data_IF_110938256035
#
_entry.id   IF_110938256035
#
_cell.length_a   1.000
_cell.length_b   1.000
_cell.length_c   1.000
_cell.angle_alpha   90.00
_cell.angle_beta   90.00
_cell.angle_gamma   90.00
#
_symmetry.space_group_name_H-M   'P 1'
#
loop_
_entity.id
_entity.type
_entity.pdbx_description
1 polymer ?
#
# COMPACT_ATOMS: atom_id res chain seq x y z
N UNK A 1 32.46 -18.74 -18.11
CA UNK A 1 31.76 -17.03 -17.18
C UNK A 1 30.60 -16.62 -18.28
N UNK A 2 30.47 -17.11 -19.61
CA UNK A 2 29.09 -17.51 -20.16
C UNK A 2 28.01 -17.97 -19.39
N UNK A 3 28.31 -18.93 -19.17
CA UNK A 3 27.30 -19.99 -18.65
C UNK A 3 26.37 -19.50 -17.13
N UNK A 4 27.13 -19.24 -16.50
CA UNK A 4 26.81 -18.08 -15.42
C UNK A 4 25.45 -16.97 -15.71
N UNK A 5 25.79 -16.26 -16.47
CA UNK A 5 25.10 -15.04 -17.17
C UNK A 5 23.70 -15.40 -17.57
N UNK A 6 23.70 -16.77 -18.16
CA UNK A 6 22.68 -17.21 -19.25
C UNK A 6 21.76 -18.09 -17.99
N UNK A 7 22.02 -18.68 -17.25
CA UNK A 7 21.77 -18.96 -16.17
C UNK A 7 20.88 -17.95 -15.14
N UNK A 8 21.25 -17.05 -15.18
CA UNK A 8 21.07 -15.21 -14.30
C UNK A 8 19.66 -15.12 -14.91
N UNK A 9 19.90 -14.40 -16.18
CA UNK A 9 18.92 -14.14 -16.96
C UNK A 9 17.64 -15.20 -17.24
N UNK A 10 17.92 -16.35 -17.41
CA UNK A 10 16.55 -17.34 -17.60
C UNK A 10 15.71 -17.36 -16.25
N UNK A 11 16.14 -17.21 -14.94
CA UNK A 11 15.84 -17.30 -13.64
C UNK A 11 15.05 -16.35 -13.15
N UNK A 12 15.26 -14.91 -13.60
CA UNK A 12 14.50 -14.02 -13.31
C UNK A 12 13.34 -13.96 -14.48
N UNK A 13 13.68 -14.23 -15.43
CA UNK A 13 12.39 -13.75 -16.33
C UNK A 13 11.30 -15.26 -15.54
N UNK A 14 11.72 -16.67 -15.32
CA UNK A 14 10.81 -17.28 -14.64
C UNK A 14 10.37 -16.88 -13.56
N UNK A 15 10.46 -16.03 -12.81
CA UNK A 15 10.35 -15.98 -12.05
C UNK A 15 9.15 -14.60 -11.75
N UNK A 16 9.01 -13.47 -13.16
CA UNK A 16 8.42 -12.78 -13.14
C UNK A 16 7.08 -13.34 -14.10
N UNK A 17 7.58 -14.37 -15.06
CA UNK A 17 6.23 -15.14 -15.47
C UNK A 17 5.68 -16.12 -14.51
N UNK A 18 6.10 -16.25 -13.43
CA UNK A 18 5.51 -17.04 -12.57
C UNK A 18 4.79 -16.37 -11.32
N UNK A 19 5.14 -15.27 -11.47
CA UNK A 19 5.07 -13.95 -10.39
C UNK A 19 3.11 -13.74 -10.82
N UNK A 20 3.42 -13.76 -12.50
CA UNK A 20 2.14 -12.61 -12.85
C UNK A 20 0.84 -12.61 -12.86
N UNK A 21 0.71 -14.32 -12.66
CA UNK A 21 -0.66 -14.46 -12.05
C UNK A 21 -0.90 -14.86 -10.74
N UNK A 22 -0.18 -14.18 -10.00
CA UNK A 22 -0.53 -13.67 -8.58
C UNK A 22 -1.00 -12.03 -8.80
N UNK A 23 -0.38 -11.59 -9.23
CA UNK A 23 -0.21 -10.19 -9.36
C UNK A 23 -1.46 -9.80 -10.13
N UNK A 24 -2.08 -10.42 -10.84
CA UNK A 24 -3.97 -9.95 -11.39
C UNK A 24 -4.50 -9.40 -10.76
N UNK A 25 -4.96 -9.67 -9.64
CA UNK A 25 -5.81 -9.14 -8.74
C UNK A 25 -5.58 -7.90 -8.81
N UNK A 26 -4.53 -7.35 -8.41
CA UNK A 26 -3.68 -6.13 -8.16
C UNK A 26 -3.59 -5.28 -8.89
N UNK A 27 -3.24 -6.28 -10.35
CA UNK A 27 -2.78 -5.19 -11.64
C UNK A 27 -4.30 -4.72 -12.01
N UNK A 28 -5.43 -4.64 -11.94
CA UNK A 28 -6.78 -4.40 -12.02
C UNK A 28 -7.00 -3.43 -11.14
N UNK A 29 -6.88 -3.55 -9.52
CA UNK A 29 -6.88 -2.57 -8.70
C UNK A 29 -6.44 -1.79 -9.26
N UNK A 30 -4.98 -1.94 -9.30
CA UNK A 30 -4.14 -0.32 -8.98
C UNK A 30 -3.91 0.28 -10.85
N UNK A 31 -4.30 -0.30 -11.43
CA UNK A 31 -4.53 0.42 -13.03
C UNK A 31 -6.07 1.46 -12.43
N UNK A 32 -6.62 1.13 -12.22
CA UNK A 32 -8.70 1.79 -11.76
C UNK A 32 -8.17 3.24 -10.50
N UNK A 33 -7.34 2.81 -9.41
CA UNK A 33 -7.23 3.54 -8.89
C UNK A 33 -5.77 4.53 -9.17
N UNK A 34 -4.97 3.98 -10.20
CA UNK A 34 -3.84 4.54 -10.58
C UNK A 34 -4.36 5.71 -11.58
N UNK A 35 -5.33 5.28 -12.50
CA UNK A 35 -5.87 6.39 -13.18
C UNK A 35 -6.55 7.07 -12.67
N UNK A 36 -7.27 7.06 -11.53
CA UNK A 36 -8.29 8.61 -10.87
C UNK A 36 -6.92 9.31 -10.06
N UNK A 37 -5.44 8.55 -9.31
CA UNK A 37 -4.88 9.42 -8.91
C UNK A 37 -4.15 10.55 -10.17
N UNK A 38 -3.80 9.54 -11.67
CA UNK A 38 -3.66 10.88 -12.60
C UNK A 38 -4.14 11.34 -12.60
N UNK A 39 -5.51 11.60 -12.97
CA UNK A 39 -6.21 12.63 -13.51
C UNK A 39 -6.79 13.45 -12.18
N UNK A 40 -6.28 13.25 -10.82
CA UNK A 40 -6.45 14.47 -9.86
C UNK A 40 -5.56 15.13 -9.72
N UNK A 41 -4.06 14.39 -10.28
CA UNK A 41 -2.12 15.34 -9.93
C UNK A 41 -2.85 16.32 -11.81
N UNK A 42 -3.46 15.82 -12.40
CA UNK A 42 -3.49 16.68 -13.95
C UNK A 42 -4.73 17.90 -13.34
N UNK A 43 -5.55 17.63 -12.77
CA UNK A 43 -6.54 18.94 -12.49
C UNK A 43 -6.01 19.25 -11.56
N UNK A 44 -5.08 19.52 -10.44
CA UNK A 44 -4.46 20.06 -10.06
C UNK A 44 -2.93 21.03 -11.00
N UNK A 45 -3.04 20.40 -12.22
CA UNK A 45 -2.38 21.18 -13.26
C UNK A 45 -0.85 20.49 -13.33
N UNK A 46 -0.60 19.24 -12.76
CA UNK A 46 0.74 18.93 -12.66
C UNK A 46 0.43 17.94 -13.86
N UNK A 47 1.77 17.41 -15.06
CA UNK A 47 1.68 16.78 -16.16
C UNK A 47 1.79 15.59 -15.34
N UNK A 48 1.55 14.83 -16.91
CA UNK A 48 1.37 13.11 -16.33
C UNK A 48 3.29 12.37 -15.70
N UNK A 49 4.06 13.66 -16.11
CA UNK A 49 5.67 13.30 -16.14
C UNK A 49 5.81 13.36 -14.40
N UNK A 50 4.67 14.08 -13.59
CA UNK A 50 5.00 14.12 -12.00
C UNK A 50 3.72 13.41 -11.59
N UNK A 51 2.56 12.68 -12.40
CA UNK A 51 2.42 11.53 -11.59
C UNK A 51 3.52 10.22 -11.63
N UNK A 52 3.54 10.03 -12.60
CA UNK A 52 4.43 8.71 -12.91
C UNK A 52 5.70 8.80 -11.58
N UNK A 53 6.19 10.42 -11.74
CA UNK A 53 7.55 10.41 -10.89
C UNK A 53 6.86 10.36 -9.10
N UNK A 54 5.75 11.05 -9.04
CA UNK A 54 5.16 10.42 -7.11
C UNK A 54 5.01 8.92 -7.31
N UNK A 55 4.48 8.23 -8.45
CA UNK A 55 4.08 6.81 -8.21
C UNK A 55 5.23 6.12 -8.29
N UNK A 56 6.63 6.70 -9.16
CA UNK A 56 7.61 5.98 -8.70
C UNK A 56 8.93 6.20 -7.36
N UNK A 57 8.50 7.70 -6.73
CA UNK A 57 9.33 8.19 -5.90
C UNK A 57 8.70 7.59 -4.32
N UNK A 58 7.60 8.04 -4.13
CA UNK A 58 6.46 7.68 -3.24
C UNK A 58 6.02 6.81 -2.53
N UNK A 59 5.26 6.23 -3.92
CA UNK A 59 4.64 4.67 -4.05
C UNK A 59 3.80 4.62 -2.30
N UNK A 60 2.78 5.25 -2.47
CA UNK A 60 2.22 4.93 -1.25
C UNK A 60 0.88 5.67 -1.82
N UNK A 61 -0.14 4.56 -2.39
CA UNK A 61 -1.57 5.21 -2.46
C UNK A 61 -2.10 5.74 -1.73
N UNK A 62 -2.58 5.72 -0.67
CA UNK A 62 -3.62 6.55 -0.43
C UNK A 62 -2.65 7.56 0.28
N UNK A 63 -1.54 7.69 1.24
CA UNK A 63 -0.41 8.53 1.01
C UNK A 63 -0.75 10.08 -0.22
N UNK A 64 0.05 9.33 -1.61
CA UNK A 64 -0.19 9.71 -2.73
C UNK A 64 -1.86 10.52 -3.21
N UNK A 65 -3.03 10.18 -2.51
CA UNK A 65 -4.23 10.83 -2.34
C UNK A 65 -4.41 11.84 -1.40
N UNK A 66 -3.82 11.52 -0.79
CA UNK A 66 -4.04 12.95 0.00
C UNK A 66 -2.60 13.72 0.29
N UNK A 67 -2.09 13.86 -0.73
CA UNK A 67 -1.05 14.84 -1.16
C UNK A 67 -1.76 15.69 -2.28
N UNK A 68 -2.81 14.81 -2.82
CA UNK A 68 -3.32 15.61 -3.97
C UNK A 68 -3.87 17.29 -2.96
N UNK A 69 -4.44 16.93 -1.97
CA UNK A 69 -4.97 18.00 -0.78
C UNK A 69 -4.05 19.03 -0.62
N UNK A 70 -2.93 18.44 0.23
CA UNK A 70 -1.70 19.37 0.18
C UNK A 70 -1.03 20.43 -1.02
N UNK A 71 -1.60 20.46 -2.23
CA UNK A 71 -1.39 21.34 -2.87
C UNK A 71 -2.13 22.36 -3.06
N UNK A 72 -2.93 22.47 -2.33
CA UNK A 72 -3.91 23.58 -1.73
C UNK A 72 -3.03 24.71 -1.22
N UNK A 73 -3.48 26.12 -1.48
CA UNK A 73 -2.84 27.63 -0.73
C UNK A 73 -2.81 27.14 0.81
N UNK A 74 -1.84 27.24 1.66
CA UNK A 74 -1.76 27.71 3.06
C UNK A 74 -1.93 26.62 4.10
N UNK A 75 -1.67 25.20 3.03
CA UNK A 75 -1.62 23.77 4.04
C UNK A 75 0.46 23.82 4.57
N UNK A 76 -0.01 23.77 6.40
CA UNK A 76 1.24 23.86 6.74
C UNK A 76 1.80 22.64 6.35
N UNK A 77 3.58 22.65 6.50
CA UNK A 77 4.27 21.73 6.04
C UNK A 77 4.42 20.99 7.20
N UNK A 78 4.47 20.75 8.62
CA UNK A 78 4.32 20.07 9.32
C UNK A 78 2.74 19.10 9.87
N UNK A 79 1.93 20.31 9.28
CA UNK A 79 0.74 19.23 9.10
C UNK A 79 0.99 18.28 7.60
N UNK A 80 1.23 18.47 6.94
CA UNK A 80 1.93 17.19 5.67
C UNK A 80 2.66 16.35 6.47
N UNK A 81 3.72 16.60 6.89
CA UNK A 81 4.62 15.47 7.58
C UNK A 81 4.01 15.08 8.33
N UNK A 82 3.04 15.22 9.24
CA UNK A 82 2.82 14.49 10.30
C UNK A 82 1.22 13.64 10.07
N UNK A 83 0.29 14.24 8.98
CA UNK A 83 -0.41 12.78 8.03
C UNK A 83 0.37 12.17 7.32
N UNK A 84 0.55 12.28 6.83
CA UNK A 84 1.96 11.55 5.63
C UNK A 84 2.47 10.40 6.61
N UNK A 85 3.04 10.97 7.86
CA UNK A 85 3.60 9.85 8.65
C UNK A 85 2.59 8.78 9.39
N UNK A 86 1.31 9.30 9.42
CA UNK A 86 0.39 8.82 10.38
C UNK A 86 -0.54 7.64 9.77
N UNK A 87 -0.74 8.10 8.13
CA UNK A 87 -1.67 7.08 7.44
C UNK A 87 -0.18 5.98 6.50
N UNK A 88 0.36 6.45 6.69
CA UNK A 88 1.72 5.27 6.36
C UNK A 88 2.78 4.97 7.60
N UNK A 89 2.74 4.94 8.34
CA UNK A 89 2.63 4.69 9.92
C UNK A 89 2.38 2.78 9.23
N UNK A 90 1.44 2.14 8.62
CA UNK A 90 1.37 1.11 8.89
C UNK A 90 2.41 0.03 8.25
N UNK A 91 3.25 1.17 7.10
CA UNK A 91 4.31 0.42 6.38
C UNK A 91 5.88 0.07 7.45
N UNK A 92 5.90 0.72 8.13
CA UNK A 92 7.03 0.41 9.02
C UNK A 92 6.65 -0.89 9.84
N UNK A 93 5.91 -1.22 10.11
CA UNK A 93 5.00 -2.37 10.77
C UNK A 93 5.24 -3.88 9.60
N UNK A 94 4.66 -3.11 8.58
CA UNK A 94 4.84 -4.31 7.16
C UNK A 94 6.17 -4.70 7.10
N UNK A 95 7.44 -3.86 7.61
CA UNK A 95 8.85 -3.84 6.85
C UNK A 95 9.45 -4.65 7.93
N UNK A 96 8.92 -4.22 9.27
CA UNK A 96 9.43 -5.07 10.43
C UNK A 96 8.77 -6.42 10.30
N UNK A 97 7.88 -6.68 10.50
CA UNK A 97 7.79 -8.35 10.11
C UNK A 97 8.08 -9.06 8.94
N UNK A 98 8.93 -8.41 7.96
CA UNK A 98 9.20 -9.24 6.55
C UNK A 98 11.04 -8.67 6.77
N UNK A 99 11.50 -7.70 7.83
CA UNK A 99 12.30 -7.43 7.96
C UNK A 99 13.81 -9.14 7.87
N UNK A 100 13.32 -10.61 8.64
CA UNK A 100 14.14 -11.45 8.84
C UNK A 100 14.35 -11.81 7.36
N UNK A 101 12.78 -12.18 6.37
CA UNK A 101 13.15 -12.91 5.38
C UNK A 101 13.44 -12.11 4.58
N UNK A 102 13.34 -10.66 4.25
CA UNK A 102 14.43 -9.74 3.62
C UNK A 102 15.66 -9.56 3.78
N UNK A 103 16.34 -10.09 5.25
CA UNK A 103 17.27 -10.06 5.07
C UNK A 103 18.90 -10.55 4.68
N UNK A 104 18.10 -11.61 3.55
CA UNK A 104 18.86 -12.80 2.94
C UNK A 104 19.04 -11.91 1.10
N UNK A 105 18.34 -10.96 0.93
CA UNK A 105 18.09 -10.50 -0.13
C UNK A 105 18.96 -9.30 -0.24
N UNK A 106 20.59 -9.11 0.37
CA UNK A 106 21.31 -7.87 0.37
C UNK A 106 20.68 -6.92 0.28
N UNK A 107 21.39 -6.29 -0.93
CA UNK A 107 21.12 -4.96 -1.60
C UNK A 107 19.53 -4.79 -1.83
N UNK A 108 18.47 -5.76 -2.63
CA UNK A 108 17.64 -5.75 -3.06
C UNK A 108 16.35 -6.04 -1.47
N UNK A 109 17.03 -5.52 -0.48
CA UNK A 109 16.34 -5.13 0.85
C UNK A 109 15.75 -4.05 1.00
N UNK A 110 16.55 -3.09 0.77
CA UNK A 110 15.70 -1.52 0.76
C UNK A 110 14.90 -1.85 -0.26
N UNK A 111 14.84 -1.87 -1.42
CA UNK A 111 13.71 -2.00 -2.65
C UNK A 111 12.95 -2.60 -2.44
N UNK A 112 12.74 -4.05 -1.60
CA UNK A 112 11.69 -4.98 -0.93
C UNK A 112 10.98 -4.24 0.39
N UNK A 113 11.86 -3.18 0.85
CA UNK A 113 11.19 -2.21 2.54
C UNK A 113 10.10 -1.63 1.27
N UNK A 114 11.04 -0.58 0.52
CA UNK A 114 10.04 0.74 0.10
C UNK A 114 8.75 0.13 -0.69
N UNK A 115 8.58 -0.78 -1.26
CA UNK A 115 7.80 -1.38 -2.34
C UNK A 115 6.47 -2.03 -1.37
N UNK A 116 7.07 -2.11 -0.24
CA UNK A 116 5.49 -2.58 0.67
C UNK A 116 4.52 -1.96 0.74
N UNK A 117 3.13 -2.29 -0.53
CA UNK A 117 1.86 -1.79 -0.05
C UNK A 117 0.93 -2.60 0.39
N UNK A 118 -0.10 -2.60 0.85
CA UNK A 118 -0.88 -3.38 2.05
C UNK A 118 -1.39 -5.04 0.60
N UNK A 119 -1.45 -4.81 -0.61
CA UNK A 119 -1.73 -5.40 -1.57
C UNK A 119 -0.60 -6.74 -1.81
N UNK A 120 1.08 -6.11 -1.43
CA UNK A 120 2.04 -6.31 -2.00
C UNK A 120 2.90 -7.10 -0.70
N UNK A 121 2.19 -6.93 0.60
CA UNK A 121 2.54 -7.41 1.70
C UNK A 121 1.43 -8.56 1.72
N UNK A 122 0.04 -8.51 1.76
CA UNK A 122 -0.89 -9.67 1.59
C UNK A 122 -0.38 -10.67 0.39
N UNK A 123 -0.11 -10.30 -0.43
CA UNK A 123 0.65 -11.15 -1.71
C UNK A 123 1.43 -11.53 -1.45
N UNK A 124 2.68 -11.43 -0.52
CA UNK A 124 3.69 -12.39 0.25
C UNK A 124 3.52 -13.49 1.09
N UNK A 125 2.09 -13.30 1.62
CA UNK A 125 1.85 -14.20 2.63
C UNK A 125 0.94 -15.18 2.06
N UNK A 126 0.28 -14.95 0.76
CA UNK A 126 -1.34 -15.71 0.70
C UNK A 126 -0.30 -16.63 -0.55
N UNK A 127 0.63 -16.18 -1.30
CA UNK A 127 1.52 -16.62 -2.59
C UNK A 127 2.44 -18.38 -2.11
N UNK A 128 2.17 -19.12 -2.47
CA UNK A 128 3.05 -20.36 -2.56
C UNK A 128 4.42 -20.30 -3.58
N UNK A 129 5.48 -20.17 -2.85
CA UNK A 129 7.04 -19.80 -4.45
C UNK A 129 6.72 -21.02 -5.15
N UNK A 130 6.92 -21.18 -6.38
CA UNK A 130 7.08 -22.49 -7.19
C UNK A 130 8.34 -23.04 -6.63
N UNK A 131 8.69 -24.28 -6.67
CA UNK A 131 9.98 -24.69 -6.60
C UNK A 131 10.87 -24.77 -7.43
N UNK A 132 10.75 -24.18 -8.31
CA UNK A 132 11.77 -23.66 -9.70
C UNK A 132 12.30 -22.55 -9.52
N UNK A 133 11.86 -21.96 -8.90
CA UNK A 133 11.98 -20.27 -8.61
C UNK A 133 12.77 -20.15 -7.41
N UNK A 134 13.38 -19.25 -6.93
CA UNK A 134 14.55 -18.71 -5.97
C UNK A 134 12.71 -17.75 -5.44
N UNK A 135 12.50 -17.94 -3.77
CA UNK A 135 11.79 -16.68 -3.35
C UNK A 135 12.17 -15.82 -3.44
N UNK A 136 13.87 -15.39 -3.33
CA UNK A 136 14.28 -14.03 -3.20
C UNK A 136 13.86 -13.55 -4.57
N UNK A 137 14.18 -13.90 -6.14
CA UNK A 137 13.51 -13.36 -7.19
C UNK A 137 11.97 -13.21 -7.54
N UNK A 138 11.31 -14.62 -6.88
CA UNK A 138 9.63 -14.33 -6.76
C UNK A 138 8.81 -13.44 -6.43
N UNK A 139 9.36 -13.11 -5.17
CA UNK A 139 9.08 -11.68 -4.47
C UNK A 139 9.62 -10.24 -4.62
N UNK A 140 10.52 -10.28 -5.25
CA UNK A 140 11.30 -9.34 -5.90
C UNK A 140 10.24 -9.07 -7.46
N UNK A 141 10.10 -9.93 -8.23
CA UNK A 141 8.88 -10.01 -9.24
C UNK A 141 7.77 -9.59 -8.94
N UNK A 142 7.05 -9.88 -8.43
CA UNK A 142 6.05 -9.48 -7.15
C UNK A 142 6.10 -7.98 -7.23
N UNK A 143 7.02 -7.52 -6.31
CA UNK A 143 7.17 -5.90 -6.36
C UNK A 143 7.84 -5.39 -6.96
N UNK A 144 8.29 -5.76 -8.23
CA UNK A 144 8.57 -5.15 -9.42
C UNK A 144 7.32 -4.70 -10.50
N UNK A 145 6.77 -5.69 -10.71
CA UNK A 145 5.19 -5.88 -10.78
C UNK A 145 4.08 -4.93 -11.03
N UNK A 146 3.87 -5.31 -9.38
CA UNK A 146 3.06 -4.22 -8.72
C UNK A 146 3.21 -3.10 -8.47
N UNK A 147 4.46 -2.34 -8.38
CA UNK A 147 4.81 -1.15 -8.71
C UNK A 147 4.90 -0.46 -10.05
N UNK A 148 5.10 -1.36 -10.69
CA UNK A 148 4.96 -1.14 -12.64
C UNK A 148 3.46 -0.81 -12.72
N UNK A 149 2.40 -1.59 -12.33
CA UNK A 149 0.77 -1.30 -12.66
C UNK A 149 0.33 0.17 -11.79
N UNK A 150 0.79 0.33 -10.80
CA UNK A 150 0.45 1.55 -10.22
C UNK A 150 1.07 2.83 -10.98
N UNK A 151 2.79 2.68 -11.28
CA UNK A 151 3.08 3.96 -12.11
C UNK A 151 2.50 3.73 -13.51
N UNK A 152 2.22 2.89 -14.49
CA UNK A 152 1.30 2.65 -16.04
C UNK A 152 -0.37 3.33 -15.60
N UNK A 153 -0.96 2.97 -14.14
CA UNK A 153 -2.24 3.41 -14.29
C UNK A 153 -2.16 4.70 -13.94
N UNK A 154 -1.37 5.57 -12.95
CA UNK A 154 -0.65 6.56 -13.18
C UNK A 154 -0.73 7.37 -14.24
N UNK A 155 -0.05 7.18 -14.91
CA UNK A 155 0.69 7.88 -16.07
C UNK A 155 -0.60 7.99 -17.20
N UNK A 156 -1.35 6.79 -17.37
CA UNK A 156 -2.04 6.60 -18.16
C UNK A 156 -3.46 7.85 -17.59
N UNK A 157 -3.94 7.80 -16.44
CA UNK A 157 -4.88 8.45 -15.48
C UNK A 157 -4.39 9.92 -16.39
N UNK A 158 -3.48 10.45 -15.78
CA UNK A 158 -2.94 11.49 -16.05
C UNK A 158 -3.14 11.93 -17.43
N UNK A 159 -2.82 11.08 -18.48
CA UNK A 159 -2.97 11.53 -20.42
C UNK A 159 -4.02 11.96 -20.56
N UNK A 160 -5.22 10.81 -19.55
CA UNK A 160 -6.70 10.63 -19.84
C UNK A 160 -7.51 12.12 -19.95
N UNK A 161 -6.76 12.10 -18.27
CA UNK A 161 -7.36 13.75 -18.20
C UNK A 161 -7.11 14.69 -18.39
N UNK A 162 -5.89 14.83 -19.54
CA UNK A 162 -5.44 15.53 -20.36
C UNK A 162 -6.37 16.30 -21.89
N UNK A 163 -6.89 14.93 -22.57
CA UNK A 163 -7.59 14.56 -23.44
C UNK A 163 -8.54 14.57 -23.53
N UNK A 164 -9.73 14.56 -22.69
CA UNK A 164 -10.90 13.79 -22.07
C UNK A 164 -11.52 15.17 -21.06
N UNK A 165 -12.45 15.85 -21.80
CA UNK A 165 -13.11 16.83 -20.32
C UNK A 165 -14.02 15.93 -19.76
N UNK A 166 -13.13 15.06 -18.66
CA UNK A 166 -14.04 14.87 -17.52
C UNK A 166 -14.52 15.78 -16.90
N UNK A 167 -15.97 15.50 -15.97
CA UNK A 167 -16.31 16.54 -15.03
C UNK A 167 -15.70 15.57 -13.92
N UNK A 168 -15.28 16.28 -13.57
CA UNK A 168 -13.97 15.71 -11.78
C UNK A 168 -14.98 15.26 -10.66
N UNK A 169 -16.37 15.87 -10.70
CA UNK A 169 -17.38 15.59 -9.50
C UNK A 169 -17.22 13.85 -9.17
N UNK A 170 -17.19 13.12 -9.68
CA UNK A 170 -17.00 11.89 -9.18
C UNK A 170 -15.50 11.17 -8.77
N UNK A 171 -14.56 12.22 -9.37
CA UNK A 171 -13.31 11.53 -9.09
C UNK A 171 -12.91 11.98 -7.44
N UNK A 172 -13.37 12.68 -6.92
CA UNK A 172 -13.34 12.82 -5.07
C UNK A 172 -13.23 11.85 -4.87
N UNK A 173 -14.60 11.00 -4.79
CA UNK A 173 -15.10 9.84 -4.77
C UNK A 173 -14.25 9.12 -4.47
N UNK A 174 -13.26 8.54 -5.68
CA UNK A 174 -12.68 7.88 -5.65
C UNK A 174 -11.41 7.13 -4.67
N UNK A 175 -11.17 8.97 -3.74
CA UNK A 175 -10.49 8.35 -2.59
C UNK A 175 -11.43 7.95 -1.44
N UNK A 176 -12.59 8.70 -1.13
CA UNK A 176 -13.14 8.08 -0.67
C UNK A 176 -13.84 6.65 -0.73
N UNK A 177 -14.09 6.48 -1.79
CA UNK A 177 -14.05 5.23 -2.36
C UNK A 177 -13.11 3.83 -2.09
N UNK A 178 -12.07 4.66 -2.20
CA UNK A 178 -10.46 3.36 -1.54
C UNK A 178 -10.23 3.29 -0.17
N UNK A 179 -10.53 4.59 0.66
CA UNK A 179 -10.76 4.26 2.03
C UNK A 179 -12.18 3.43 2.62
N UNK A 180 -13.16 3.38 2.03
CA UNK A 180 -13.97 2.65 2.33
C UNK A 180 -13.69 1.11 1.99
N UNK A 181 -13.42 0.59 0.76
CA UNK A 181 -12.68 -0.43 0.59
C UNK A 181 -11.89 -1.27 1.06
N UNK A 182 -10.77 -0.25 1.95
CA UNK A 182 -9.80 -0.45 2.70
C UNK A 182 -10.67 -1.41 4.05
N UNK A 183 -11.18 -0.49 4.52
CA UNK A 183 -12.03 -0.54 6.36
C UNK A 183 -12.92 -1.73 5.87
N UNK A 184 -13.95 -1.94 4.67
CA UNK A 184 -14.27 -3.41 4.42
C UNK A 184 -13.51 -4.54 4.34
N UNK A 185 -12.63 -4.53 3.75
CA UNK A 185 -10.99 -5.75 3.73
C UNK A 185 -11.23 -5.66 5.33
N UNK A 186 -10.93 -4.92 6.06
CA UNK A 186 -10.35 -5.08 7.66
C UNK A 186 -11.70 -5.39 8.24
N UNK A 187 -13.15 -5.13 7.75
CA UNK A 187 -13.96 -5.45 8.77
C UNK A 187 -14.49 -7.08 7.83
N UNK A 188 -14.37 -7.52 6.97
CA UNK A 188 -14.01 -9.20 6.90
C UNK A 188 -13.23 -9.81 7.21
N UNK A 189 -11.87 -9.82 8.24
CA UNK A 189 -11.48 -10.11 8.67
C UNK A 189 -12.05 -9.77 10.02
N UNK A 190 -12.59 -11.43 10.77
CA UNK A 190 -12.77 -11.44 12.60
C UNK A 190 -12.04 -10.60 13.10
N UNK A 191 -10.55 -10.26 12.94
CA UNK A 191 -9.44 -10.06 14.23
C UNK A 191 -9.65 -8.89 14.38
N UNK A 192 -9.60 -7.75 12.72
CA UNK A 192 -9.50 -7.00 12.69
C UNK A 192 -10.99 -5.30 12.81
N UNK A 193 -12.19 -6.50 13.13
CA UNK A 193 -12.91 -5.68 13.63
C UNK A 193 -13.08 -4.47 14.72
N UNK A 194 -12.72 -5.27 15.86
CA UNK A 194 -12.36 -4.19 16.95
C UNK A 194 -11.50 -2.74 16.90
N UNK A 195 -10.78 -3.15 15.66
CA UNK A 195 -9.74 -2.16 15.13
C UNK A 195 -10.39 -1.06 14.25
N UNK A 196 -11.41 -1.50 13.47
CA UNK A 196 -12.05 -0.47 12.63
C UNK A 196 -13.18 -0.13 13.46
N UNK A 197 -14.35 -0.16 14.56
CA UNK A 197 -14.91 0.08 15.66
C UNK A 197 -14.32 0.94 16.51
N UNK A 198 -12.88 0.76 16.93
CA UNK A 198 -12.12 1.86 17.69
C UNK A 198 -12.24 2.98 16.35
N UNK A 199 -11.79 3.10 15.53
CA UNK A 199 -11.31 3.67 14.37
C UNK A 199 -12.71 4.49 14.08
N UNK A 200 -13.95 4.34 13.73
CA UNK A 200 -14.79 4.96 13.55
C UNK A 200 -15.56 5.65 14.91
N UNK A 201 -15.24 5.13 16.09
CA UNK A 201 -15.72 5.39 17.47
C UNK A 201 -14.80 7.09 17.73
N UNK A 202 -14.23 6.66 17.21
CA UNK A 202 -12.91 7.85 17.48
C UNK A 202 -13.07 8.93 16.59
N UNK A 203 -13.59 8.66 14.96
CA UNK A 203 -13.36 9.03 14.01
C UNK A 203 -14.91 10.41 14.39
N UNK A 204 -15.60 9.54 14.83
CA UNK A 204 -16.97 10.11 15.01
C UNK A 204 -17.13 11.19 16.49
N UNK A 205 -16.28 10.90 17.66
CA UNK A 205 -16.01 11.35 18.59
C UNK A 205 -15.41 12.91 17.96
N UNK A 206 -14.46 12.31 18.01
CA UNK A 206 -13.35 13.72 16.98
C UNK A 206 -13.98 14.77 16.57
N UNK A 207 -14.59 14.25 15.31
CA UNK A 207 -15.88 15.24 14.53
C UNK A 207 -16.69 16.48 15.48
N UNK A 208 -16.79 15.78 16.49
CA UNK A 208 -18.11 16.16 17.32
C UNK A 208 -17.46 17.28 17.62
N UNK A 209 -15.94 16.91 18.59
CA UNK A 209 -15.55 17.73 19.90
C UNK A 209 -13.91 18.86 19.07
N UNK A 210 -14.21 18.48 17.96
CA UNK A 210 -13.16 19.60 17.00
C UNK A 210 -13.48 20.06 16.07
N UNK A 211 -14.84 19.78 15.40
CA UNK A 211 -15.21 19.92 14.09
C UNK A 211 -14.80 19.47 12.79
N UNK A 212 -15.37 19.47 12.14
CA UNK A 212 -15.35 19.06 10.38
C UNK A 212 -13.65 19.13 10.12
N UNK A 213 -12.97 20.57 10.26
CA UNK A 213 -11.88 21.10 9.62
C UNK A 213 -10.53 20.38 10.59
N UNK A 214 -10.98 19.69 11.68
CA UNK A 214 -9.85 19.86 12.74
C UNK A 214 -9.67 18.39 13.67
N UNK A 215 -10.88 17.52 13.01
CA UNK A 215 -10.80 16.30 13.49
C UNK A 215 -9.98 15.02 13.34
N UNK A 216 -8.86 15.16 12.17
CA UNK A 216 -8.20 13.90 11.25
C UNK A 216 -6.87 14.04 12.17
N UNK A 217 -6.42 14.80 12.84
CA UNK A 217 -5.47 14.53 13.48
C UNK A 217 -5.63 13.93 15.14
N UNK A 218 -6.51 14.33 15.63
CA UNK A 218 -6.70 13.88 16.80
C UNK A 218 -7.60 12.25 16.86
N UNK A 219 -7.81 12.19 15.60
CA UNK A 219 -9.01 11.03 15.55
C UNK A 219 -7.54 9.88 15.41
N UNK A 220 -6.45 10.38 14.56
CA UNK A 220 -5.68 9.57 13.99
C UNK A 220 -4.45 9.22 15.45
N UNK A 221 -4.36 10.18 16.00
CA UNK A 221 -3.53 10.32 17.71
C UNK A 221 -4.36 9.48 18.59
N UNK A 222 -5.95 9.49 18.76
CA UNK A 222 -6.27 9.01 19.91
C UNK A 222 -6.12 6.72 19.07
N UNK A 223 -6.88 6.68 18.19
CA UNK A 223 -6.22 5.79 17.42
C UNK A 223 -5.20 5.08 17.78
N UNK A 224 -4.05 5.52 17.37
CA UNK A 224 -2.58 5.27 17.38
C UNK A 224 -2.24 4.73 19.06
N UNK A 225 -2.93 5.64 19.93
CA UNK A 225 -2.94 5.48 21.26
C UNK A 225 -3.85 4.50 22.01
N UNK A 226 -4.74 3.88 21.61
CA UNK A 226 -5.73 3.28 21.45
C UNK A 226 -5.32 1.91 21.78
N UNK A 227 -4.97 1.78 19.98
CA UNK A 227 -4.39 0.18 19.97
C UNK A 227 -3.66 -0.04 20.12
N UNK A 228 -2.43 0.70 20.80
CA UNK A 228 -0.87 0.53 21.11
C UNK A 228 -1.24 0.28 22.36
N UNK A 229 -2.11 0.40 23.23
CA UNK A 229 -2.82 0.32 24.36
C UNK A 229 -2.64 -0.73 25.12
N UNK A 230 -3.91 -1.37 23.86
CA UNK A 230 -4.90 -2.69 24.07
C UNK A 230 -4.59 -3.49 23.58
N UNK A 231 -2.88 -3.29 23.10
CA UNK A 231 -2.10 -4.48 22.05
C UNK A 231 -2.19 -5.99 23.03
N UNK A 232 -1.76 -6.02 24.31
CA UNK A 232 -1.86 -6.53 24.86
C UNK A 232 -3.19 -7.60 24.94
N UNK A 233 -4.29 -6.94 24.86
CA UNK A 233 -5.72 -7.60 25.19
C UNK A 233 -6.19 -8.23 23.39
N UNK A 234 -5.63 -7.78 21.83
CA UNK A 234 -5.92 -7.67 21.39
C UNK A 234 -4.81 -9.31 20.83
N UNK A 235 -3.66 -9.42 21.26
CA UNK A 235 -3.00 -10.66 21.12
C UNK A 235 -3.11 -11.65 21.64
N UNK A 236 -4.03 -11.50 22.71
CA UNK A 236 -4.91 -12.62 23.62
C UNK A 236 -6.05 -13.10 22.77
N UNK A 237 -6.34 -12.30 21.92
CA UNK A 237 -7.60 -12.77 21.06
C UNK A 237 -7.57 -13.10 19.52
N UNK A 238 -6.31 -13.45 19.62
CA UNK A 238 -6.02 -13.76 18.70
C UNK A 238 -5.64 -15.24 18.97
N UNK A 239 -6.92 -16.37 18.02
CA UNK A 239 -6.62 -17.70 18.39
C UNK A 239 -4.69 -18.50 17.84
N UNK A 240 -4.11 -19.12 18.63
CA UNK A 240 -2.90 -19.66 18.05
C UNK A 240 -2.63 -20.26 17.06
N UNK A 241 -3.74 -20.38 16.54
CA UNK A 241 -4.19 -21.53 15.40
C UNK A 241 -2.83 -20.68 14.25
N UNK A 242 -2.99 -19.14 14.13
CA UNK A 242 -2.10 -18.40 13.39
C UNK A 242 -0.75 -18.70 13.24
N UNK A 243 0.01 -19.20 14.57
CA UNK A 243 1.29 -19.27 14.94
C UNK A 243 2.33 -20.53 14.50
N UNK A 244 1.37 -21.50 13.54
CA UNK A 244 1.92 -22.84 13.15
C UNK A 244 2.34 -23.05 11.88
N UNK A 245 2.17 -21.91 10.50
CA UNK A 245 2.77 -21.52 9.56
C UNK A 245 4.37 -21.67 9.28
N UNK A 246 4.94 -22.06 10.25
CA UNK A 246 6.62 -21.38 10.46
C UNK A 246 7.32 -22.21 10.55
N UNK A 247 7.46 -23.67 10.74
CA UNK A 247 8.23 -24.55 10.84
C UNK A 247 8.55 -25.58 9.83
N UNK A 248 9.02 -26.18 8.98
CA UNK A 248 9.33 -26.94 8.06
C UNK A 248 9.98 -28.07 9.14
N UNK A 249 9.49 -29.04 9.16
CA UNK A 249 9.95 -30.31 10.07
C UNK A 249 10.62 -30.70 9.33
N UNK A 250 11.86 -31.03 9.61
CA UNK A 250 13.20 -31.76 8.92
C UNK A 250 13.16 -33.18 9.45
N UNK A 251 12.97 -33.67 7.85
CA UNK A 251 13.34 -34.90 7.72
C UNK A 251 14.07 -35.15 6.76
#
# INVERSE_FOLDING_TARGET
MKTKQVERKGTYLRAFRAAFPYTVPVLTGYLFIGMAFGVMIQEKGYNFLWAMLMSLVIYAGSGQYLAVNFFAPGVSLLNVIFMEFMVNIRHIFYGLSLLERFSKMGKKRLYMIFSLTDETYSLFFVTKVPKDVKEEQFLFAIAVLDQSYWIIGSGIGALLGNVLPFSTEGIDFAMTALFVVIMVEQWMEKQNRPSVVIGLVCGLVCRLVFGADNFILPTMTCVMVILLSCKKIFDKMIPEDGKEGGEPECQ
#
